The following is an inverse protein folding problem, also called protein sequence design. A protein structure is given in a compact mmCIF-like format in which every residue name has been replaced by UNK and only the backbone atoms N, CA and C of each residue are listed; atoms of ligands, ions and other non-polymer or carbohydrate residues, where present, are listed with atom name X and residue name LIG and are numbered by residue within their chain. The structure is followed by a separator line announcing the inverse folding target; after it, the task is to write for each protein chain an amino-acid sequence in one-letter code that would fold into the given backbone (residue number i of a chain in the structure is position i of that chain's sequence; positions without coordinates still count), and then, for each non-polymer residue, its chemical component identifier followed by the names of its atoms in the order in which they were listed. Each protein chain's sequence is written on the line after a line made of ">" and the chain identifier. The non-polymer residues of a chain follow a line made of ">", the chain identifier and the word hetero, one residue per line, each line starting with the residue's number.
data_IF_962984993602
#
_entry.id   IF_962984993602
#
_cell.length_a   1.000
_cell.length_b   1.000
_cell.length_c   1.000
_cell.angle_alpha   90.00
_cell.angle_beta   90.00
_cell.angle_gamma   90.00
#
_symmetry.space_group_name_H-M   'P 1'
#
loop_
_entity.id
_entity.type
_entity.pdbx_description
1 polymer ?
#
# COMPACT_ATOMS: atom_id res chain seq x y z
N UNK A 1 -15.45 13.43 -10.35
CA UNK A 1 -14.52 13.55 -9.19
C UNK A 1 -14.54 14.83 -8.89
N UNK A 2 -13.75 15.48 -9.74
CA UNK A 2 -13.04 16.83 -9.62
C UNK A 2 -13.69 17.85 -9.16
N UNK A 3 -14.65 17.48 -9.82
CA UNK A 3 -16.22 18.62 -10.18
C UNK A 3 -16.72 18.77 -8.37
N UNK A 4 -16.85 17.24 -8.08
CA UNK A 4 -17.54 16.93 -6.68
C UNK A 4 -16.51 17.27 -5.70
N UNK A 5 -15.56 17.71 -5.88
CA UNK A 5 -14.13 17.57 -4.70
C UNK A 5 -14.79 18.89 -3.88
N UNK A 6 -14.67 18.82 -2.24
CA UNK A 6 -14.43 20.00 -1.61
C UNK A 6 -13.87 20.88 -1.15
N UNK A 7 -12.46 20.14 -1.45
CA UNK A 7 -11.39 20.42 -0.16
C UNK A 7 -10.07 20.51 -1.57
N UNK A 8 -9.05 20.92 -1.41
CA UNK A 8 -7.93 20.54 -2.04
C UNK A 8 -6.94 19.88 -1.22
N UNK A 9 -7.13 19.60 -0.21
CA UNK A 9 -6.66 18.50 0.52
C UNK A 9 -6.63 17.36 0.14
N UNK A 10 -8.33 16.66 -0.72
CA UNK A 10 -8.87 15.25 -0.99
C UNK A 10 -7.95 15.20 -2.34
N UNK A 11 -7.03 14.63 -2.26
CA UNK A 11 -6.36 14.28 -4.13
C UNK A 11 -6.83 12.98 -4.72
N UNK A 12 -7.42 13.68 -6.15
CA UNK A 12 -8.30 12.52 -7.04
C UNK A 12 -6.75 11.29 -7.42
N UNK A 13 -6.58 10.90 -7.50
CA UNK A 13 -5.83 8.93 -8.13
C UNK A 13 -6.40 8.47 -9.18
N UNK A 14 -6.32 9.27 -10.69
CA UNK A 14 -7.14 8.86 -11.44
C UNK A 14 -5.95 7.71 -11.89
N UNK A 15 -6.97 6.21 -12.06
CA UNK A 15 -6.54 5.11 -12.62
C UNK A 15 -6.88 4.69 -13.82
N UNK A 16 -5.94 4.27 -14.77
CA UNK A 16 -6.20 3.80 -15.83
C UNK A 16 -5.73 1.91 -16.02
N UNK A 17 -6.32 1.06 -16.39
CA UNK A 17 -6.44 -0.32 -16.30
C UNK A 17 -6.04 -0.61 -18.17
N UNK A 18 -5.93 0.58 -18.54
CA UNK A 18 -6.41 -0.17 -20.61
C UNK A 18 -4.78 -0.63 -21.12
N UNK A 19 -3.99 -0.90 -20.25
CA UNK A 19 -2.69 -1.06 -20.77
C UNK A 19 -2.54 -2.69 -20.67
N UNK A 20 -3.82 -3.45 -20.21
CA UNK A 20 -4.16 -5.13 -20.23
C UNK A 20 -4.91 -5.11 -21.77
N UNK A 21 -5.42 -4.08 -21.76
CA UNK A 21 -6.74 -4.51 -22.80
C UNK A 21 -6.11 -3.70 -24.17
N UNK A 22 -6.12 -2.46 -24.58
CA UNK A 22 -5.67 -1.45 -25.81
C UNK A 22 -4.04 -1.28 -26.00
N UNK A 23 -3.19 -1.64 -24.73
CA UNK A 23 -1.84 -1.37 -24.86
C UNK A 23 -1.19 -0.33 -23.89
N UNK A 24 0.41 -0.16 -24.23
CA UNK A 24 0.89 0.96 -23.47
C UNK A 24 0.19 2.71 -23.74
N UNK A 25 0.18 2.42 -25.71
CA UNK A 25 -0.18 4.12 -25.68
C UNK A 25 -1.25 4.46 -25.72
N UNK A 26 -1.97 3.65 -25.45
CA UNK A 26 -3.83 3.79 -25.33
C UNK A 26 -3.77 4.54 -23.55
N UNK A 27 -3.22 3.61 -22.63
CA UNK A 27 -2.98 3.42 -21.57
C UNK A 27 -2.66 5.14 -21.16
N UNK A 28 -1.14 5.59 -21.59
CA UNK A 28 -0.30 6.79 -21.72
C UNK A 28 -1.40 8.04 -22.17
N UNK A 29 -2.04 7.45 -23.32
CA UNK A 29 -3.04 9.03 -23.90
C UNK A 29 -3.97 8.83 -22.73
N UNK A 30 -4.86 7.81 -22.62
CA UNK A 30 -6.07 8.06 -20.96
C UNK A 30 -5.28 8.71 -20.05
N UNK A 31 -4.34 8.80 -19.07
CA UNK A 31 -4.00 9.21 -18.29
C UNK A 31 -2.93 10.43 -18.44
N UNK A 32 -2.75 11.58 -19.76
CA UNK A 32 -2.67 12.45 -20.20
C UNK A 32 -3.94 13.04 -20.44
N UNK A 33 -4.90 12.46 -20.57
CA UNK A 33 -6.50 13.19 -20.15
C UNK A 33 -6.58 13.20 -19.35
N UNK A 34 -6.15 12.66 -18.30
CA UNK A 34 -6.43 12.47 -16.74
C UNK A 34 -5.81 13.60 -15.75
N UNK A 35 -4.54 13.57 -16.65
CA UNK A 35 -3.72 14.84 -15.46
C UNK A 35 -4.12 16.31 -16.35
N UNK A 36 -4.82 16.48 -18.06
CA UNK A 36 -4.98 17.51 -18.41
C UNK A 36 -6.54 18.35 -17.79
N UNK A 37 -7.66 17.09 -17.37
CA UNK A 37 -8.54 17.22 -16.49
C UNK A 37 -8.20 17.69 -14.87
N UNK A 38 -7.07 17.25 -14.39
CA UNK A 38 -6.54 17.67 -12.92
C UNK A 38 -6.61 17.23 -11.99
N UNK A 39 -6.12 14.97 -12.61
CA UNK A 39 -5.64 15.16 -12.04
C UNK A 39 -4.80 15.22 -10.88
N UNK A 40 -4.25 14.89 -9.27
CA UNK A 40 -3.54 14.81 -8.47
C UNK A 40 -2.30 14.18 -8.95
N UNK A 41 -2.80 12.89 -8.87
CA UNK A 41 -1.73 11.40 -9.14
C UNK A 41 -2.48 10.63 -10.43
N UNK A 42 -1.26 9.94 -11.07
CA UNK A 42 -1.57 9.24 -11.89
C UNK A 42 -1.48 8.01 -11.42
N UNK A 43 -2.25 7.03 -11.97
CA UNK A 43 -2.08 5.27 -11.53
C UNK A 43 -2.28 4.47 -13.21
N UNK A 44 -1.48 4.48 -13.60
CA UNK A 44 -1.17 3.97 -14.99
C UNK A 44 -0.98 2.12 -14.36
N UNK A 45 -1.94 1.28 -14.30
CA UNK A 45 -2.18 0.03 -13.75
C UNK A 45 -1.17 -1.16 -14.46
N UNK A 46 -0.45 -2.03 -14.22
CA UNK A 46 0.24 -3.25 -14.90
C UNK A 46 1.18 -3.07 -16.14
N UNK A 47 1.99 -1.87 -15.83
CA UNK A 47 3.48 -1.93 -17.23
C UNK A 47 3.93 -3.18 -16.89
N UNK A 48 4.28 -3.64 -18.01
CA UNK A 48 4.27 -5.60 -17.95
C UNK A 48 6.44 -5.01 -17.97
N UNK A 49 7.45 -4.31 -18.63
CA UNK A 49 8.42 -4.19 -18.15
C UNK A 49 9.14 -3.23 -17.70
N UNK A 50 10.55 -2.95 -17.49
CA UNK A 50 10.94 -1.68 -16.89
C UNK A 50 10.98 -0.47 -18.28
N UNK A 51 11.14 -1.17 -19.20
CA UNK A 51 11.20 0.08 -20.38
C UNK A 51 9.87 0.88 -20.48
N UNK A 52 8.65 -0.20 -20.23
CA UNK A 52 7.35 0.30 -19.83
C UNK A 52 7.34 1.43 -19.14
N UNK A 53 7.96 1.02 -17.64
CA UNK A 53 7.86 1.68 -16.34
C UNK A 53 8.41 3.57 -16.59
N UNK A 54 9.85 3.16 -18.00
CA UNK A 54 10.70 3.91 -17.89
C UNK A 54 10.22 5.15 -19.00
N UNK A 55 8.98 5.14 -20.14
CA UNK A 55 8.44 5.18 -20.70
C UNK A 55 7.08 6.19 -19.97
N UNK A 56 6.38 5.13 -18.81
CA UNK A 56 5.36 6.37 -18.46
C UNK A 56 6.16 7.40 -17.66
N UNK A 57 7.54 7.30 -17.23
CA UNK A 57 8.09 8.44 -16.16
C UNK A 57 8.56 9.30 -17.03
N UNK A 58 9.35 8.99 -18.33
CA UNK A 58 9.59 9.71 -19.47
C UNK A 58 8.48 10.62 -19.63
N UNK A 59 7.09 10.36 -19.91
CA UNK A 59 6.37 11.16 -20.46
C UNK A 59 5.88 12.05 -18.94
N UNK A 60 5.39 11.68 -17.83
CA UNK A 60 4.77 12.50 -16.53
C UNK A 60 5.40 12.77 -15.57
N UNK A 61 6.85 12.73 -15.43
CA UNK A 61 7.63 12.55 -14.37
C UNK A 61 7.82 13.94 -14.23
N UNK A 62 7.73 14.85 -13.13
CA UNK A 62 7.97 16.03 -13.09
C UNK A 62 6.61 16.57 -13.49
N UNK A 63 5.93 16.20 -14.44
CA UNK A 63 4.18 16.64 -14.31
C UNK A 63 3.48 16.66 -13.22
N UNK A 64 3.07 15.42 -13.03
CA UNK A 64 2.17 15.18 -12.43
C UNK A 64 2.56 13.43 -11.36
N UNK A 65 2.59 13.81 -9.86
CA UNK A 65 3.14 12.69 -8.98
C UNK A 65 2.40 11.01 -9.67
N UNK A 66 3.32 10.17 -9.96
CA UNK A 66 3.03 8.49 -10.41
C UNK A 66 3.34 7.62 -9.24
N UNK A 67 2.13 7.00 -8.89
CA UNK A 67 1.93 5.93 -8.78
C UNK A 67 2.23 4.73 -9.39
N UNK A 68 2.90 3.49 -8.66
CA UNK A 68 3.43 2.18 -8.71
C UNK A 68 2.58 1.31 -7.66
N UNK A 69 2.49 0.58 -8.22
CA UNK A 69 1.75 -1.05 -7.87
C UNK A 69 2.77 -2.38 -7.41
N UNK A 70 3.15 -2.55 -6.17
CA UNK A 70 4.01 -3.55 -6.42
C UNK A 70 3.38 -4.67 -5.97
N UNK A 71 2.50 -6.02 -6.86
CA UNK A 71 1.69 -6.90 -6.80
C UNK A 71 2.90 -7.92 -6.89
N UNK A 72 3.26 -9.18 -5.84
CA UNK A 72 4.11 -9.79 -5.85
C UNK A 72 3.35 -11.06 -6.95
N UNK A 73 4.09 -11.51 -7.98
CA UNK A 73 3.23 -12.10 -8.77
C UNK A 73 2.43 -11.63 -9.83
N UNK A 74 2.67 -10.39 -9.59
CA UNK A 74 1.58 -9.57 -10.73
C UNK A 74 2.50 -9.87 -11.79
N UNK A 75 2.04 -8.57 -13.29
CA UNK A 75 3.07 -8.53 -14.80
C UNK A 75 3.45 -7.30 -14.11
N UNK A 76 4.05 -6.33 -13.55
CA UNK A 76 5.07 -5.29 -13.40
C UNK A 76 6.12 -5.87 -12.74
N UNK A 77 7.12 -5.55 -13.00
CA UNK A 77 8.27 -6.18 -12.39
C UNK A 77 9.03 -5.35 -11.17
N UNK A 78 8.73 -6.24 -10.00
CA UNK A 78 9.00 -6.01 -8.83
C UNK A 78 10.15 -4.95 -8.45
N UNK A 79 10.04 -3.81 -7.82
CA UNK A 79 11.29 -2.73 -7.76
C UNK A 79 11.29 -2.53 -6.61
N UNK A 80 12.36 -1.99 -5.55
CA UNK A 80 12.80 -1.40 -4.31
C UNK A 80 12.32 -0.17 -4.35
N UNK A 81 11.87 1.17 -3.25
CA UNK A 81 11.43 2.30 -3.56
C UNK A 81 12.46 3.19 -3.93
N UNK A 82 13.86 2.81 -3.70
CA UNK A 82 14.96 3.77 -4.66
C UNK A 82 15.14 3.54 -5.71
N UNK A 83 14.51 2.34 -6.72
CA UNK A 83 14.75 1.80 -7.55
C UNK A 83 13.42 2.72 -8.47
N UNK A 84 12.38 2.75 -7.92
CA UNK A 84 11.07 3.33 -8.48
C UNK A 84 11.52 4.91 -7.90
N UNK A 85 11.84 5.31 -7.23
CA UNK A 85 12.03 6.92 -7.43
C UNK A 85 13.20 7.03 -8.45
N UNK A 86 14.07 6.77 -8.55
CA UNK A 86 15.17 6.78 -10.10
C UNK A 86 14.42 6.32 -10.85
N UNK A 87 13.38 6.24 -11.11
CA UNK A 87 12.80 5.16 -12.28
C UNK A 87 12.02 7.24 -13.16
N UNK A 88 11.66 7.60 -11.47
CA UNK A 88 10.45 8.76 -11.54
C UNK A 88 9.01 8.71 -11.00
N UNK A 89 8.56 7.79 -9.94
CA UNK A 89 7.64 7.34 -9.52
C UNK A 89 7.51 8.32 -7.85
N UNK A 90 6.73 8.86 -7.27
CA UNK A 90 6.73 9.45 -6.00
C UNK A 90 6.14 8.47 -5.56
N UNK A 91 4.75 7.15 -5.61
CA UNK A 91 4.40 6.87 -4.90
C UNK A 91 4.43 5.38 -5.05
N UNK A 92 4.88 4.09 -4.00
CA UNK A 92 4.64 3.09 -4.05
C UNK A 92 4.05 2.53 -2.98
N UNK A 93 3.24 1.22 -3.62
CA UNK A 93 2.30 0.46 -2.92
C UNK A 93 2.40 -1.04 -3.50
N UNK A 94 2.20 -1.99 -2.16
CA UNK A 94 2.64 -3.38 -1.90
C UNK A 94 1.27 -3.60 -1.10
N UNK A 95 0.02 -3.95 -2.19
CA UNK A 95 -1.28 -3.98 -1.52
C UNK A 95 -1.45 -5.65 -0.43
N UNK A 96 -0.35 -6.45 -1.62
CA UNK A 96 -0.64 -7.66 -1.41
C UNK A 96 0.22 -8.52 -0.20
N UNK A 97 1.19 -7.63 -0.22
CA UNK A 97 2.32 -8.10 0.94
C UNK A 97 2.30 -8.43 2.13
N UNK A 98 1.32 -8.01 3.15
CA UNK A 98 0.95 -7.83 4.56
C UNK A 98 0.35 -8.86 4.65
N UNK A 99 -0.39 -9.30 3.89
CA UNK A 99 -2.09 -10.30 4.07
C UNK A 99 -1.07 -12.07 3.32
N UNK A 100 -0.72 -11.72 2.91
CA UNK A 100 0.19 -12.84 1.84
C UNK A 100 1.26 -13.24 2.86
N UNK A 101 2.11 -12.26 3.74
CA UNK A 101 2.87 -12.68 4.77
C UNK A 101 2.02 -13.89 6.24
N UNK A 102 1.03 -13.08 6.61
CA UNK A 102 0.20 -13.51 7.39
C UNK A 102 -0.69 -14.29 7.25
N UNK A 103 -0.90 -14.59 6.82
CA UNK A 103 -1.66 -15.68 6.10
C UNK A 103 -1.06 -17.09 6.23
N UNK A 104 0.43 -17.23 5.19
CA UNK A 104 1.70 -17.94 5.32
C UNK A 104 1.84 -18.12 6.86
N UNK A 105 2.23 -17.56 7.78
CA UNK A 105 2.66 -17.08 8.73
C UNK A 105 1.63 -17.84 10.05
N UNK A 106 -0.04 -17.80 9.79
CA UNK A 106 -0.62 -18.36 10.29
C UNK A 106 -0.96 -19.61 9.87
N UNK A 107 -1.18 -19.88 8.79
CA UNK A 107 -0.81 -21.67 8.17
C UNK A 107 -0.14 -22.46 9.11
N UNK A 108 1.55 -22.12 9.11
CA UNK A 108 2.47 -22.39 9.72
C UNK A 108 2.61 -22.44 11.22
N UNK A 109 1.72 -21.87 11.80
CA UNK A 109 1.18 -21.65 13.23
C UNK A 109 0.03 -22.63 13.38
N UNK A 110 -1.27 -22.48 12.91
CA UNK A 110 -2.43 -24.00 12.61
C UNK A 110 -1.67 -24.88 12.73
N UNK A 111 -1.01 -25.78 11.33
CA UNK A 111 -0.64 -26.64 11.15
C UNK A 111 0.61 -27.11 12.09
N UNK A 112 1.61 -26.43 13.04
CA UNK A 112 2.23 -27.10 13.99
C UNK A 112 1.09 -26.94 15.53
N UNK A 113 0.26 -26.00 15.44
CA UNK A 113 -0.61 -26.43 16.70
C UNK A 113 -1.54 -27.79 16.65
N UNK A 114 -1.91 -27.82 14.98
CA UNK A 114 -2.82 -28.94 15.24
C UNK A 114 -1.75 -30.74 15.27
N UNK A 115 -0.89 -30.39 15.06
CA UNK A 115 0.10 -31.53 14.92
C UNK A 115 0.70 -31.72 16.30
N UNK A 116 0.96 -31.00 17.34
CA UNK A 116 1.73 -30.61 18.96
C UNK A 116 0.65 -30.71 19.62
N UNK A 117 -0.64 -30.21 19.51
CA UNK A 117 -1.38 -30.07 20.50
C UNK A 117 -1.15 -29.03 21.52
N UNK A 118 0.27 -27.87 20.92
CA UNK A 118 0.71 -26.82 22.04
C UNK A 118 1.38 -26.08 20.77
N UNK A 119 1.55 -24.64 21.44
CA UNK A 119 1.89 -23.52 20.07
C UNK A 119 3.57 -23.58 21.10
N UNK A 120 4.20 -24.35 21.72
CA UNK A 120 5.51 -24.24 22.69
C UNK A 120 6.20 -23.73 21.66
N UNK A 121 6.37 -25.05 20.01
CA UNK A 121 7.32 -25.02 19.12
C UNK A 121 7.05 -23.98 18.19
N UNK A 122 6.11 -22.76 18.71
CA UNK A 122 6.34 -21.99 17.67
C UNK A 122 6.76 -20.28 18.65
N UNK A 123 6.76 -20.72 20.00
CA UNK A 123 7.40 -19.66 20.82
C UNK A 123 7.96 -18.69 20.05
N UNK A 124 9.30 -18.95 19.56
CA UNK A 124 10.42 -18.10 18.79
C UNK A 124 9.97 -17.55 17.82
N UNK A 125 8.82 -17.99 16.85
CA UNK A 125 8.18 -17.23 15.73
C UNK A 125 7.33 -15.94 16.11
N UNK A 126 7.02 -15.51 17.55
CA UNK A 126 5.96 -15.33 18.14
C UNK A 126 6.23 -13.98 18.90
N UNK A 127 5.76 -13.06 19.05
CA UNK A 127 6.03 -11.67 20.28
C UNK A 127 5.21 -12.35 21.86
N UNK A 128 6.42 -12.32 22.58
CA UNK A 128 6.21 -12.34 23.74
C UNK A 128 4.98 -11.07 24.25
N UNK A 129 4.62 -11.42 25.48
CA UNK A 129 3.30 -10.49 25.72
C UNK A 129 3.85 -9.10 25.76
N UNK A 130 5.20 -8.89 26.44
CA UNK A 130 5.37 -7.50 26.83
C UNK A 130 6.00 -6.96 24.96
N UNK A 131 6.48 -7.36 24.29
CA UNK A 131 6.86 -7.12 23.09
C UNK A 131 5.19 -6.76 21.43
N UNK A 132 4.55 -7.59 22.31
CA UNK A 132 3.21 -7.34 21.60
C UNK A 132 2.72 -6.28 22.17
N UNK A 133 2.54 -6.17 23.63
CA UNK A 133 2.01 -4.89 24.14
C UNK A 133 2.44 -3.25 23.59
N UNK A 134 4.32 -3.35 23.54
CA UNK A 134 4.80 -2.59 23.19
C UNK A 134 4.72 -1.85 21.56
N UNK A 135 4.16 -2.78 20.68
CA UNK A 135 3.90 -3.06 19.73
C UNK A 135 2.68 -2.12 19.18
N UNK A 136 1.37 -2.57 19.92
CA UNK A 136 -0.15 -1.91 19.93
C UNK A 136 0.34 -0.73 21.15
N UNK A 137 0.77 -0.27 21.71
CA UNK A 137 1.14 0.37 22.78
C UNK A 137 0.29 0.95 23.79
N UNK A 138 0.09 -0.28 24.01
CA UNK A 138 -1.10 -0.67 25.48
C UNK A 138 -0.90 0.15 26.45
N UNK A 139 0.34 0.86 27.16
CA UNK A 139 0.34 1.52 27.93
C UNK A 139 0.14 2.71 27.50
N UNK A 140 0.18 3.28 26.53
CA UNK A 140 -0.06 4.50 25.89
C UNK A 140 -1.63 4.72 26.05
N UNK A 141 -2.70 3.65 25.81
CA UNK A 141 -4.02 3.77 25.49
C UNK A 141 -4.52 3.47 26.63
N UNK A 142 -3.87 2.44 27.81
CA UNK A 142 -4.49 2.68 29.31
C UNK A 142 -3.95 4.42 29.77
N UNK A 143 -3.14 4.97 29.76
CA UNK A 143 -2.89 6.45 30.41
C UNK A 143 -4.03 7.37 29.71
N UNK A 144 -4.77 6.93 28.01
CA UNK A 144 -5.11 8.02 27.69
C UNK A 144 -6.73 7.41 28.38
N UNK A 145 -7.11 6.22 29.00
CA UNK A 145 -8.39 5.70 28.87
C UNK A 145 -7.87 6.51 30.64
N UNK A 146 -7.59 6.78 31.19
CA UNK A 146 -7.72 7.46 32.67
C UNK A 146 -8.26 8.73 32.68
N UNK A 147 -7.86 9.84 31.42
CA UNK A 147 -7.84 11.23 31.05
C UNK A 147 -9.90 10.80 31.40
N UNK A 148 -9.89 10.08 30.38
CA UNK A 148 -12.14 10.50 30.54
C UNK A 148 -12.58 8.91 31.97
N UNK A 149 -12.05 8.25 32.48
CA UNK A 149 -12.63 7.77 33.69
C UNK A 149 -12.59 9.10 34.85
N UNK A 150 -12.04 10.23 34.91
CA UNK A 150 -12.13 11.34 35.34
C UNK A 150 -13.12 12.62 35.26
N UNK A 151 -13.56 12.19 34.02
CA UNK A 151 -15.09 13.41 33.54
C UNK A 151 -15.92 12.65 33.92
N UNK A 152 -16.32 11.45 34.37
CA UNK A 152 -17.72 10.69 34.75
C UNK A 152 -18.03 10.99 36.20
N UNK A 153 -17.05 11.62 36.96
CA UNK A 153 -16.20 11.65 38.14
C UNK A 153 -17.36 12.54 38.87
N UNK A 154 -17.70 13.97 38.31
CA UNK A 154 -17.81 15.33 38.52
C UNK A 154 -19.59 15.63 38.43
N UNK A 155 -20.32 14.46 38.20
CA UNK A 155 -21.97 14.70 38.35
C UNK A 155 -22.68 14.23 39.36
#
# INVERSE_FOLDING_TARGET
>A
ALDARRSDDTLIIARTDARAVEGLEAAMDRAEAYQEAGADVLFVEAPQSIEEMQDLCGRFAGRVPLLANMVEGGKTPIKSADDLAALGYSIAIFPGGAVRAISRHLQAYYEGLLADGSNAGFADRMHDFNGLNEIIETSALLELGKIYEDIDSTD
#
